data_IF_630232880244
#
_entry.id   IF_630232880244
#
_cell.length_a   1.000
_cell.length_b   1.000
_cell.length_c   1.000
_cell.angle_alpha   90.00
_cell.angle_beta   90.00
_cell.angle_gamma   90.00
#
_symmetry.space_group_name_H-M   'P 1'
#
loop_
_entity.id
_entity.type
_entity.pdbx_description
1 polymer ?
#
# COMPACT_ATOMS: atom_id res chain seq x y z
N UNK A 1 -30.09 10.63 35.99
CA UNK A 1 -29.51 9.53 34.61
C UNK A 1 -30.78 9.21 34.15
N UNK A 2 -31.16 9.55 32.89
CA UNK A 2 -32.21 9.11 32.03
C UNK A 2 -31.94 8.25 31.04
N UNK A 3 -31.72 7.22 30.97
CA UNK A 3 -31.75 6.14 29.73
C UNK A 3 -32.72 6.34 28.86
N UNK A 4 -32.86 7.16 27.84
CA UNK A 4 -33.65 6.30 26.52
C UNK A 4 -34.09 5.76 26.14
N UNK A 5 -34.64 4.86 26.18
CA UNK A 5 -34.60 3.82 25.44
C UNK A 5 -34.96 3.93 23.87
N UNK A 6 -33.88 3.29 23.24
CA UNK A 6 -33.88 2.96 21.81
C UNK A 6 -35.49 2.42 21.20
N UNK A 7 -36.28 2.94 20.55
CA UNK A 7 -37.84 2.15 20.08
C UNK A 7 -37.24 1.90 18.45
N UNK A 8 -35.96 1.34 18.02
CA UNK A 8 -36.39 0.47 16.74
C UNK A 8 -34.52 -0.19 16.73
N UNK A 9 -35.18 -1.73 16.92
CA UNK A 9 -33.91 -2.92 16.34
C UNK A 9 -32.90 -2.38 15.40
N UNK A 10 -32.89 -1.69 14.76
CA UNK A 10 -31.95 -0.78 13.59
C UNK A 10 -31.20 0.49 13.77
N UNK A 11 -32.16 1.06 14.55
CA UNK A 11 -31.63 2.20 15.39
C UNK A 11 -31.17 2.36 16.46
N UNK A 12 -30.49 1.26 16.89
CA UNK A 12 -29.54 1.33 18.01
C UNK A 12 -28.39 2.61 17.42
N UNK A 13 -28.41 3.49 17.46
CA UNK A 13 -27.23 4.64 17.45
C UNK A 13 -26.03 3.81 18.45
N UNK A 14 -25.06 3.96 17.38
CA UNK A 14 -23.85 3.18 17.60
C UNK A 14 -22.88 4.46 18.65
N UNK A 15 -23.51 4.34 19.57
CA UNK A 15 -22.98 5.16 20.93
C UNK A 15 -21.81 4.59 21.19
N UNK A 16 -20.87 5.16 21.25
CA UNK A 16 -19.12 4.71 21.83
C UNK A 16 -19.73 3.95 23.26
N UNK A 17 -19.21 2.75 23.57
CA UNK A 17 -19.36 1.96 25.11
C UNK A 17 -18.51 2.45 25.71
N UNK A 18 -17.43 3.13 25.12
CA UNK A 18 -16.31 3.80 26.09
C UNK A 18 -15.90 4.67 25.92
N UNK A 19 -14.98 5.55 26.61
CA UNK A 19 -14.36 7.01 25.99
C UNK A 19 -12.99 6.46 24.55
N UNK A 20 -12.58 5.34 24.61
CA UNK A 20 -12.13 4.70 23.77
C UNK A 20 -12.64 4.75 22.31
N UNK A 21 -13.75 4.02 22.29
CA UNK A 21 -14.34 4.21 21.17
C UNK A 21 -14.90 5.27 20.84
N UNK A 22 -15.18 6.43 21.76
CA UNK A 22 -15.86 7.33 21.35
C UNK A 22 -14.80 8.25 20.93
N UNK A 23 -13.17 8.19 21.12
CA UNK A 23 -11.85 8.05 20.10
C UNK A 23 -12.23 8.02 18.73
N UNK A 24 -12.35 7.08 18.29
CA UNK A 24 -12.17 6.30 17.13
C UNK A 24 -13.42 6.73 16.37
N UNK A 25 -14.61 6.85 17.12
CA UNK A 25 -16.31 7.29 16.34
C UNK A 25 -16.03 8.34 16.10
N UNK A 26 -15.10 9.75 16.95
CA UNK A 26 -14.81 10.73 16.87
C UNK A 26 -14.84 11.60 15.50
N UNK A 27 -15.61 12.60 14.88
CA UNK A 27 -15.46 12.85 13.88
C UNK A 27 -13.91 13.21 13.74
N UNK A 28 -13.19 12.77 12.52
CA UNK A 28 -12.36 12.58 12.01
C UNK A 28 -12.19 13.14 10.55
N UNK A 29 -11.47 13.55 9.75
CA UNK A 29 -11.26 13.71 8.17
C UNK A 29 -10.61 13.12 7.65
N UNK A 30 -11.38 11.81 7.21
CA UNK A 30 -11.30 11.53 6.23
C UNK A 30 -10.39 11.72 4.61
N UNK A 31 -9.37 11.34 4.73
CA UNK A 31 -8.57 11.81 3.55
C UNK A 31 -8.70 11.32 2.55
N UNK A 32 -9.08 11.53 1.32
CA UNK A 32 -8.80 10.31 0.67
C UNK A 32 -8.31 11.07 -1.21
N UNK A 33 -6.66 10.30 -1.39
CA UNK A 33 -6.10 10.70 -2.10
C UNK A 33 -7.00 10.94 -4.02
N UNK A 34 -7.20 12.13 -4.43
CA UNK A 34 -7.42 12.33 -5.72
C UNK A 34 -7.08 11.74 -6.61
N UNK A 35 -6.36 10.43 -6.65
CA UNK A 35 -5.12 9.91 -7.19
C UNK A 35 -5.62 9.00 -8.31
N UNK A 36 -5.46 8.75 -9.36
CA UNK A 36 -5.61 7.24 -10.12
C UNK A 36 -4.90 6.35 -10.22
N UNK A 37 -4.93 4.97 -9.66
CA UNK A 37 -4.09 3.96 -9.62
C UNK A 37 -3.67 3.42 -10.94
N UNK A 38 -2.72 3.53 -10.99
CA UNK A 38 -2.31 3.16 -12.83
C UNK A 38 -1.18 1.83 -12.66
N UNK A 39 -0.77 1.75 -11.91
CA UNK A 39 0.20 0.41 -11.42
C UNK A 39 -0.53 -0.94 -10.63
N UNK A 40 -1.99 -1.34 -10.92
CA UNK A 40 -2.48 -2.32 -10.34
C UNK A 40 -2.11 -2.68 -9.16
N UNK A 41 -2.36 -1.18 -8.19
CA UNK A 41 -2.83 -1.23 -7.03
C UNK A 41 -3.97 -1.67 -6.23
N UNK A 42 -3.87 -2.53 -5.50
CA UNK A 42 -5.19 -3.23 -4.80
C UNK A 42 -4.68 -3.38 -3.64
N UNK A 43 -5.79 -3.09 -2.62
CA UNK A 43 -6.28 -3.45 -1.54
C UNK A 43 -6.08 -4.53 -0.66
N UNK A 44 -6.94 -5.14 -1.47
CA UNK A 44 -7.04 -6.91 -1.58
C UNK A 44 -5.56 -7.89 -1.63
N UNK A 45 -5.19 -8.72 -1.34
CA UNK A 45 -3.74 -9.59 -2.07
C UNK A 45 -4.63 -9.58 -3.38
N UNK A 46 -3.07 -9.24 -4.30
CA UNK A 46 -3.19 -10.05 -5.66
C UNK A 46 -2.66 -11.39 -5.91
N UNK A 47 -3.54 -12.07 -7.15
CA UNK A 47 -3.40 -13.92 -6.85
C UNK A 47 -1.87 -13.71 -7.54
N UNK A 48 -1.10 -14.71 -6.83
CA UNK A 48 0.14 -15.24 -6.71
C UNK A 48 0.02 -16.52 -7.50
N UNK A 49 1.32 -17.19 -7.97
CA UNK A 49 1.19 -18.66 -9.18
C UNK A 49 1.66 -19.67 -7.53
N UNK A 50 0.92 -20.55 -7.75
CA UNK A 50 1.48 -21.52 -6.52
C UNK A 50 2.65 -22.26 -7.26
N UNK A 51 3.48 -22.56 -6.41
CA UNK A 51 5.13 -23.60 -6.48
C UNK A 51 4.70 -24.40 -7.57
N UNK A 52 3.75 -25.26 -7.36
CA UNK A 52 3.45 -26.12 -8.30
C UNK A 52 2.83 -26.34 -9.86
N UNK A 53 2.66 -24.59 -9.89
CA UNK A 53 2.64 -24.57 -11.21
C UNK A 53 4.00 -23.91 -12.03
N UNK A 54 4.73 -23.22 -11.41
CA UNK A 54 5.76 -22.97 -11.64
C UNK A 54 6.83 -23.62 -12.56
N UNK A 55 7.47 -23.23 -13.46
CA UNK A 55 8.45 -23.67 -14.18
C UNK A 55 9.99 -23.82 -13.48
N UNK A 56 10.45 -24.46 -13.27
CA UNK A 56 12.06 -23.95 -12.96
C UNK A 56 12.48 -22.97 -13.22
N UNK A 57 13.01 -22.44 -14.00
CA UNK A 57 13.35 -21.50 -14.09
C UNK A 57 12.56 -20.05 -13.26
N UNK A 58 11.85 -20.00 -13.00
CA UNK A 58 10.15 -19.46 -12.20
C UNK A 58 10.83 -19.80 -10.70
N UNK A 59 10.85 -20.85 -10.32
CA UNK A 59 10.82 -21.63 -8.74
C UNK A 59 12.22 -20.94 -8.68
N UNK A 60 13.20 -20.92 -9.38
CA UNK A 60 14.66 -20.55 -9.15
C UNK A 60 14.73 -18.94 -8.97
N UNK A 61 14.04 -18.45 -9.78
CA UNK A 61 13.71 -16.42 -9.24
C UNK A 61 12.91 -16.21 -7.84
N UNK A 62 11.65 -17.18 -7.89
CA UNK A 62 10.61 -16.83 -6.73
C UNK A 62 11.54 -17.18 -5.67
N UNK A 63 12.26 -18.12 -5.42
CA UNK A 63 13.25 -18.34 -4.26
C UNK A 63 14.54 -17.19 -3.52
N UNK A 64 14.98 -16.85 -5.19
CA UNK A 64 15.61 -15.44 -5.39
C UNK A 64 15.43 -14.28 -4.49
N UNK A 65 13.86 -13.92 -5.12
CA UNK A 65 13.44 -12.88 -4.73
C UNK A 65 12.41 -12.88 -3.29
N UNK A 66 11.86 -13.85 -2.88
CA UNK A 66 10.80 -13.93 -2.27
C UNK A 66 11.24 -13.53 -0.76
N UNK A 67 10.21 -12.48 0.01
CA UNK A 67 10.93 -12.10 1.23
C UNK A 67 12.04 -10.82 0.42
N UNK A 68 12.36 -10.70 0.03
CA UNK A 68 13.25 -9.41 -0.48
C UNK A 68 12.81 -8.00 -0.36
N UNK A 69 13.17 -7.49 0.33
CA UNK A 69 12.75 -5.87 0.70
C UNK A 69 13.41 -4.78 -0.34
N UNK A 70 12.53 -3.77 -0.45
CA UNK A 70 13.65 -2.71 -1.59
C UNK A 70 12.26 -1.82 -1.26
N UNK A 71 12.82 0.09 -1.17
CA UNK A 71 12.42 0.74 -1.02
C UNK A 71 11.24 0.50 0.27
N UNK A 72 10.24 0.71 -0.42
CA UNK A 72 8.53 0.32 0.84
C UNK A 72 8.31 -0.83 0.65
N UNK A 73 8.72 -1.34 -0.41
CA UNK A 73 8.17 -2.85 -1.02
C UNK A 73 8.52 -4.47 -0.33
N UNK A 74 7.90 -5.17 -0.17
CA UNK A 74 8.32 -6.73 0.37
C UNK A 74 7.60 -7.40 -0.98
N UNK A 75 8.47 -7.95 -1.62
CA UNK A 75 7.96 -9.35 -2.42
C UNK A 75 7.80 -10.11 -1.68
N UNK A 76 6.17 -10.89 -2.39
CA UNK A 76 5.29 -11.99 -1.86
C UNK A 76 5.75 -12.82 -3.08
N UNK A 77 5.44 -12.65 -4.05
CA UNK A 77 5.47 -14.01 -5.05
C UNK A 77 5.73 -13.76 -6.46
N UNK A 78 5.21 -14.84 -7.31
CA UNK A 78 5.34 -14.72 -8.88
C UNK A 78 3.89 -14.26 -8.92
N UNK A 79 3.21 -13.22 -9.59
CA UNK A 79 1.72 -12.63 -10.13
C UNK A 79 1.79 -14.10 -11.10
N UNK A 80 0.05 -14.37 -11.19
CA UNK A 80 -0.83 -15.37 -11.95
C UNK A 80 -0.93 -15.02 -12.34
N UNK A 81 -1.01 -13.75 -13.30
CA UNK A 81 -1.40 -12.51 -14.47
C UNK A 81 -0.40 -12.20 -15.31
N UNK A 82 0.35 -12.73 -16.04
CA UNK A 82 1.06 -12.56 -16.89
C UNK A 82 1.03 -11.27 -17.54
N UNK A 83 1.33 -9.82 -17.93
CA UNK A 83 0.69 -8.95 -18.52
C UNK A 83 2.21 -8.74 -19.88
N UNK A 84 1.65 -9.44 -20.74
CA UNK A 84 3.08 -9.41 -22.16
C UNK A 84 3.91 -10.77 -21.81
N UNK A 85 4.95 -10.90 -22.17
CA UNK A 85 5.66 -11.41 -21.89
C UNK A 85 6.70 -11.73 -20.77
N UNK A 86 6.37 -10.46 -19.97
CA UNK A 86 7.14 -10.18 -19.09
C UNK A 86 6.53 -10.56 -17.66
N UNK A 87 7.57 -11.56 -16.80
CA UNK A 87 7.38 -12.18 -15.68
C UNK A 87 7.12 -10.66 -14.56
N UNK A 88 5.78 -10.84 -13.84
CA UNK A 88 5.43 -10.19 -12.52
C UNK A 88 5.94 -10.58 -11.57
N UNK A 89 6.18 -10.01 -10.26
CA UNK A 89 5.99 -9.74 -9.02
C UNK A 89 5.24 -9.07 -7.82
N UNK A 90 4.08 -10.03 -7.59
CA UNK A 90 3.31 -9.67 -6.58
C UNK A 90 4.32 -8.89 -4.96
N UNK A 91 4.40 -7.55 -5.04
CA UNK A 91 5.05 -6.97 -3.88
C UNK A 91 4.16 -6.54 -2.86
N UNK A 92 4.10 -6.42 -1.33
CA UNK A 92 3.23 -5.18 -0.82
C UNK A 92 4.24 -3.98 -0.45
N UNK A 93 2.98 -2.97 -0.49
CA UNK A 93 3.90 -2.00 -0.12
C UNK A 93 3.58 -1.84 1.49
N UNK A 94 4.93 -0.88 2.39
CA UNK A 94 4.87 -0.67 3.88
C UNK A 94 2.90 -0.48 4.67
N UNK A 95 2.44 0.83 3.08
CA UNK A 95 0.88 1.25 3.02
C UNK A 95 0.17 0.19 3.68
N UNK A 96 0.31 -0.96 3.23
CA UNK A 96 -0.37 -2.60 3.00
C UNK A 96 -0.95 -2.70 1.61
N UNK A 97 -1.13 -1.85 0.55
CA UNK A 97 -1.38 -1.66 -0.59
C UNK A 97 -0.23 -2.82 -1.41
N UNK A 98 -0.98 -3.86 -2.49
CA UNK A 98 -0.53 -4.72 -2.79
C UNK A 98 0.18 -3.99 -4.63
N UNK A 99 0.86 -4.55 -5.04
CA UNK A 99 1.23 -4.07 -6.61
C UNK A 99 2.05 -4.90 -6.98
N UNK A 100 2.20 -4.40 -8.56
CA UNK A 100 3.23 -5.43 -9.44
C UNK A 100 4.09 -4.43 -10.30
N UNK A 101 5.13 -5.88 -9.67
CA UNK A 101 6.99 -5.10 -10.21
C UNK A 101 7.81 -6.35 -10.92
N UNK A 102 8.16 -5.33 -11.72
CA UNK A 102 9.67 -6.28 -12.44
C UNK A 102 10.92 -6.69 -12.10
N UNK A 103 11.32 -7.18 -12.04
CA UNK A 103 12.36 -8.06 -11.56
C UNK A 103 13.79 -6.95 -11.66
N UNK A 104 13.35 -6.12 -13.10
CA UNK A 104 14.21 -5.06 -13.07
C UNK A 104 14.50 -4.25 -11.54
N UNK A 105 12.95 -4.23 -11.54
CA UNK A 105 12.54 -3.22 -10.28
C UNK A 105 13.84 -3.57 -9.25
N UNK A 106 13.33 -4.76 -8.89
CA UNK A 106 13.50 -5.51 -7.31
C UNK A 106 15.32 -5.73 -7.56
N UNK A 107 16.04 -5.86 -8.37
CA UNK A 107 17.77 -5.64 -8.90
C UNK A 107 17.90 -4.72 -8.63
N UNK A 108 17.22 -3.35 -9.26
CA UNK A 108 18.00 -2.09 -9.24
C UNK A 108 18.35 -1.58 -7.74
N UNK A 109 19.50 -1.36 -7.24
CA UNK A 109 20.39 -0.85 -5.82
C UNK A 109 19.77 0.65 -5.99
N UNK A 110 19.80 1.36 -6.86
CA UNK A 110 18.94 2.43 -6.95
C UNK A 110 17.64 2.97 -6.55
N UNK A 111 17.29 1.72 -6.71
CA UNK A 111 15.43 1.74 -6.48
C UNK A 111 14.93 2.34 -4.77
N UNK A 112 15.71 2.54 -3.72
CA UNK A 112 15.54 2.75 -2.71
C UNK A 112 14.44 2.98 -2.10
N UNK A 113 13.64 3.80 -2.51
CA UNK A 113 12.59 5.16 -2.64
C UNK A 113 11.14 4.35 -2.98
N UNK A 114 11.31 3.23 -4.23
CA UNK A 114 10.14 2.64 -4.50
C UNK A 114 8.81 2.67 -3.59
N UNK A 115 7.56 2.73 -4.24
CA UNK A 115 6.49 2.65 -3.24
C UNK A 115 5.50 2.45 -3.99
N UNK A 116 4.10 1.92 -3.56
CA UNK A 116 2.91 2.16 -3.95
C UNK A 116 2.59 3.90 -4.39
N UNK A 117 1.41 3.63 -5.84
CA UNK A 117 1.14 4.88 -6.14
C UNK A 117 0.64 5.96 -5.07
N UNK A 118 -0.08 5.39 -4.33
CA UNK A 118 -0.78 6.42 -3.24
C UNK A 118 0.68 7.08 -2.11
N UNK A 119 1.61 6.04 -1.58
CA UNK A 119 2.50 6.77 -0.88
C UNK A 119 3.21 7.40 -1.61
N UNK A 120 3.71 7.47 -3.49
CA UNK A 120 4.42 8.14 -4.15
C UNK A 120 3.71 9.78 -4.09
N UNK A 121 2.53 9.59 -4.36
CA UNK A 121 1.61 10.86 -4.30
C UNK A 121 1.58 11.62 -2.95
N UNK A 122 1.84 10.81 -1.50
CA UNK A 122 1.76 11.32 -0.55
C UNK A 122 3.44 11.72 -0.15
N UNK A 123 4.43 11.31 -0.71
CA UNK A 123 5.34 12.13 -1.04
C UNK A 123 5.77 13.27 -1.75
N UNK A 124 5.08 13.42 -2.77
CA UNK A 124 5.19 14.52 -3.22
C UNK A 124 4.51 15.32 -2.65
N UNK A 125 2.98 15.33 -1.88
CA UNK A 125 2.60 16.62 -1.12
C UNK A 125 3.41 16.89 0.11
N UNK A 126 4.26 16.11 0.90
CA UNK A 126 4.76 16.47 1.71
C UNK A 126 6.00 17.45 1.08
N UNK A 127 6.49 16.43 0.19
CA UNK A 127 7.54 17.49 -0.77
C UNK A 127 7.18 18.96 -0.63
N UNK A 128 6.04 19.11 -1.56
CA UNK A 128 5.22 20.39 -2.26
C UNK A 128 4.94 21.33 -0.76
N UNK A 129 4.51 20.71 0.44
CA UNK A 129 4.38 21.92 1.27
C UNK A 129 5.80 21.84 2.06
N UNK A 130 6.65 21.19 1.98
CA UNK A 130 8.07 21.82 2.74
C UNK A 130 8.42 22.93 2.11
N UNK A 131 8.33 22.76 0.53
CA UNK A 131 8.46 23.90 -1.03
C UNK A 131 8.29 25.29 -0.47
N UNK A 132 6.50 25.05 -0.03
CA UNK A 132 5.44 25.69 0.27
C UNK A 132 6.23 26.49 1.71
N UNK A 133 6.51 25.76 2.74
CA UNK A 133 6.59 26.74 3.81
C UNK A 133 8.42 27.26 3.83
N UNK A 134 9.33 26.82 3.25
CA UNK A 134 10.83 27.03 3.58
C UNK A 134 11.12 27.77 2.27
N UNK A 135 10.28 27.55 1.14
CA UNK A 135 11.53 27.76 -0.04
C UNK A 135 12.09 26.47 -0.69
N UNK A 136 12.61 25.26 0.21
CA UNK A 136 13.28 24.97 -0.22
C UNK A 136 13.17 23.57 -0.69
N UNK A 137 13.89 23.42 -1.99
CA UNK A 137 13.48 21.85 -3.00
C UNK A 137 14.15 20.69 -2.56
N UNK A 138 13.66 20.13 -0.85
CA UNK A 138 14.47 18.63 -0.72
C UNK A 138 15.14 17.47 -2.28
N UNK A 139 15.74 16.74 -1.64
CA UNK A 139 15.93 14.96 -2.62
C UNK A 139 14.31 14.51 -2.02
N UNK A 140 14.46 13.49 -2.64
CA UNK A 140 13.59 12.50 -2.29
C UNK A 140 13.93 11.60 -1.02
N UNK A 141 15.44 11.12 -0.69
CA UNK A 141 16.09 10.25 0.05
C UNK A 141 15.94 11.43 1.24
N UNK A 142 15.77 12.65 1.29
CA UNK A 142 15.59 13.57 2.43
C UNK A 142 14.05 13.93 3.08
N UNK A 143 13.29 13.24 2.35
CA UNK A 143 11.34 13.25 2.85
C UNK A 143 11.55 12.51 4.22
N UNK A 144 10.73 12.97 5.27
CA UNK A 144 10.25 12.02 6.13
C UNK A 144 9.10 10.94 5.51
#
# INVERSE_FOLDING_TARGET
MVFGMAKDLFDVARVPADRVAARVIGKGIDWQPNKKREQGDSETPLPTLEICQMDRAQREQFYLFRGRVFGRMTVIGIAAIKQGDSMRYVVRCACGTYTYRRAKAIKNPKNNMDCCDYCRHLLHLKRDEIHRRTGKNLKWEDLP
#
